data_IF_770619923462
#
_entry.id   IF_770619923462
#
_cell.length_a   1.000
_cell.length_b   1.000
_cell.length_c   1.000
_cell.angle_alpha   90.00
_cell.angle_beta   90.00
_cell.angle_gamma   90.00
#
_symmetry.space_group_name_H-M   'P 1'
#
loop_
_entity.id
_entity.type
_entity.pdbx_description
1 polymer ?
#
# COMPACT_ATOMS: atom_id res chain seq x y z
N UNK A 1 -27.92 16.50 -11.74
CA UNK A 1 -27.75 17.34 -10.82
C UNK A 1 -26.44 16.67 -9.80
N UNK A 2 -25.02 17.33 -10.14
CA UNK A 2 -23.75 16.39 -9.83
C UNK A 2 -23.65 16.72 -8.14
N UNK A 3 -23.69 16.13 -7.82
CA UNK A 3 -23.43 15.89 -5.57
C UNK A 3 -22.21 15.99 -5.85
N UNK A 4 -21.28 17.13 -5.58
CA UNK A 4 -19.59 17.41 -5.18
C UNK A 4 -19.32 17.19 -4.17
N UNK A 5 -19.77 15.32 -3.58
CA UNK A 5 -18.89 15.47 -2.34
C UNK A 5 -17.13 16.34 -1.76
N UNK A 6 -17.39 17.19 -1.34
CA UNK A 6 -15.84 17.55 -0.79
C UNK A 6 -15.44 16.88 -0.37
N UNK A 7 -13.86 17.49 -0.35
CA UNK A 7 -12.77 16.39 0.24
C UNK A 7 -12.81 16.31 1.74
N UNK A 8 -12.78 15.63 2.80
CA UNK A 8 -12.46 15.24 3.81
C UNK A 8 -13.71 14.86 4.80
N UNK A 9 -14.42 13.80 4.61
CA UNK A 9 -15.05 13.43 5.12
C UNK A 9 -14.58 11.64 5.70
N UNK A 10 -14.29 11.13 6.35
CA UNK A 10 -14.38 9.73 6.91
C UNK A 10 -15.73 9.53 7.54
N UNK A 11 -16.39 9.12 6.71
CA UNK A 11 -17.56 8.62 7.50
C UNK A 11 -17.09 6.56 8.35
N UNK A 12 -16.87 7.15 9.92
CA UNK A 12 -17.13 5.93 10.36
C UNK A 12 -18.16 5.44 10.25
N UNK A 13 -19.32 4.48 9.69
CA UNK A 13 -20.32 3.57 10.01
C UNK A 13 -19.95 2.91 11.10
N UNK A 14 -20.54 3.12 12.59
CA UNK A 14 -20.63 2.15 13.40
C UNK A 14 -22.01 2.36 13.63
N UNK A 15 -23.14 0.90 13.44
CA UNK A 15 -24.47 0.37 13.30
C UNK A 15 -24.40 0.29 14.68
N UNK A 16 -24.87 0.41 15.95
CA UNK A 16 -26.05 0.06 17.03
C UNK A 16 -26.91 1.32 17.40
N UNK A 17 -28.29 1.08 17.59
CA UNK A 17 -29.58 1.92 17.69
C UNK A 17 -29.80 2.48 18.82
N UNK A 18 -28.65 2.33 20.20
CA UNK A 18 -29.38 2.50 21.27
C UNK A 18 -28.64 3.78 22.19
N UNK A 19 -27.42 4.48 21.64
CA UNK A 19 -26.61 5.31 22.78
C UNK A 19 -26.48 6.65 22.49
N UNK A 20 -27.28 7.17 23.44
CA UNK A 20 -27.23 9.07 23.64
C UNK A 20 -26.12 9.26 23.83
N UNK A 21 -25.25 9.36 22.99
CA UNK A 21 -24.16 10.36 22.90
C UNK A 21 -24.09 11.31 21.71
N UNK A 22 -23.64 12.60 22.51
CA UNK A 22 -22.64 13.62 21.82
C UNK A 22 -22.03 13.35 20.92
N UNK A 23 -22.51 13.63 19.67
CA UNK A 23 -21.61 14.10 18.46
C UNK A 23 -20.67 14.70 18.61
N UNK A 24 -19.46 14.75 18.27
CA UNK A 24 -18.02 15.41 18.14
C UNK A 24 -17.87 15.48 17.15
N UNK A 25 -18.28 16.73 15.83
CA UNK A 25 -17.93 17.04 14.75
C UNK A 25 -16.30 17.29 15.25
N UNK A 26 -15.77 16.49 14.73
CA UNK A 26 -14.30 17.26 14.65
C UNK A 26 -13.98 17.90 13.16
N UNK A 27 -14.26 19.15 13.45
CA UNK A 27 -14.04 20.22 12.18
C UNK A 27 -12.55 20.52 11.75
N UNK A 28 -12.02 19.32 11.53
CA UNK A 28 -10.24 19.65 11.50
C UNK A 28 -10.25 20.91 10.24
N UNK A 29 -9.58 21.92 10.68
CA UNK A 29 -9.48 23.45 10.10
C UNK A 29 -8.86 22.45 9.04
N UNK A 30 -8.69 22.75 7.60
CA UNK A 30 -8.07 22.71 6.43
C UNK A 30 -6.59 22.69 7.01
N UNK A 31 -6.18 21.56 7.10
CA UNK A 31 -4.82 21.31 7.12
C UNK A 31 -4.17 21.13 5.75
N UNK A 32 -2.85 21.29 5.42
CA UNK A 32 -1.94 21.26 4.37
C UNK A 32 -2.50 19.89 3.65
N UNK A 33 -2.71 19.56 1.90
CA UNK A 33 -3.18 18.48 1.88
C UNK A 33 -1.96 17.00 2.68
N UNK A 34 -2.99 16.08 2.70
CA UNK A 34 -2.49 15.30 3.79
C UNK A 34 -1.60 14.25 2.26
N UNK A 35 -0.26 13.62 2.87
CA UNK A 35 0.82 12.92 1.98
C UNK A 35 -0.22 11.92 1.48
N UNK A 36 -1.60 11.05 1.65
CA UNK A 36 -2.62 10.71 1.42
C UNK A 36 -3.09 11.38 0.19
N UNK A 37 -3.30 12.58 0.12
CA UNK A 37 -4.25 13.38 -1.23
C UNK A 37 -2.97 13.71 -1.85
N UNK A 38 -2.14 14.26 -1.22
CA UNK A 38 -0.79 14.45 -2.58
C UNK A 38 -0.34 12.80 -3.54
N UNK A 39 -0.53 11.73 -2.24
CA UNK A 39 -0.20 10.64 -3.64
C UNK A 39 -1.41 10.16 -4.10
N UNK A 40 -3.04 9.95 -3.97
CA UNK A 40 -4.17 10.02 -4.93
C UNK A 40 -3.92 11.01 -5.96
N UNK A 41 -3.61 12.71 -5.72
CA UNK A 41 -3.02 13.46 -7.23
C UNK A 41 -2.00 12.74 -8.07
N UNK A 42 -1.40 12.31 -7.34
CA UNK A 42 -0.04 11.99 -8.13
C UNK A 42 -0.42 10.67 -9.26
N UNK A 43 -0.89 9.48 -8.28
CA UNK A 43 -1.87 8.21 -9.12
C UNK A 43 -2.59 8.36 -10.23
N UNK A 44 -3.43 9.22 -10.03
CA UNK A 44 -4.60 9.15 -10.94
C UNK A 44 -4.18 10.84 -12.30
N UNK A 45 -3.07 10.91 -12.17
CA UNK A 45 -2.25 11.30 -13.30
C UNK A 45 -2.34 10.35 -14.22
N UNK A 46 -2.33 11.07 -15.95
CA UNK A 46 -2.22 10.27 -16.89
C UNK A 46 -1.16 9.39 -17.01
N UNK A 47 0.00 9.59 -17.13
CA UNK A 47 1.55 9.11 -16.43
C UNK A 47 1.54 8.14 -15.20
N UNK A 48 0.90 8.72 -14.39
CA UNK A 48 0.76 7.84 -12.88
C UNK A 48 0.03 7.00 -13.22
N UNK A 49 -0.84 6.65 -13.65
CA UNK A 49 -1.87 5.26 -14.00
C UNK A 49 -0.96 4.76 -14.90
N UNK A 50 -0.49 4.95 -15.51
CA UNK A 50 0.09 4.21 -16.93
C UNK A 50 1.37 3.31 -15.99
N UNK A 51 1.83 4.57 -15.24
CA UNK A 51 3.00 3.44 -13.99
C UNK A 51 2.55 2.61 -13.78
N UNK A 52 1.57 3.19 -12.73
CA UNK A 52 0.74 1.86 -12.15
C UNK A 52 0.23 0.62 -12.26
N UNK A 53 -0.24 1.32 -13.37
CA UNK A 53 -0.75 -0.69 -14.51
C UNK A 53 0.42 -1.41 -14.58
N UNK A 54 2.09 -0.90 -15.04
CA UNK A 54 2.92 -1.64 -14.79
C UNK A 54 3.43 -2.61 -13.51
N UNK A 55 2.80 -1.99 -12.29
CA UNK A 55 3.33 -2.60 -11.70
C UNK A 55 2.34 -3.74 -10.91
N UNK A 56 1.91 -3.62 -11.49
CA UNK A 56 0.97 -5.43 -11.77
C UNK A 56 1.67 -6.32 -12.32
N UNK A 57 2.16 -6.00 -13.69
CA UNK A 57 3.13 -7.25 -13.85
C UNK A 57 4.28 -7.16 -13.40
N UNK A 58 4.93 -6.22 -12.54
CA UNK A 58 6.01 -6.55 -12.00
C UNK A 58 6.51 -6.47 -10.62
N UNK A 59 5.68 -5.37 -9.69
CA UNK A 59 5.66 -5.47 -8.69
C UNK A 59 4.81 -6.77 -7.92
N UNK A 60 3.85 -7.17 -8.27
CA UNK A 60 2.93 -8.26 -7.38
C UNK A 60 3.53 -9.57 -7.54
N UNK A 61 3.86 -10.02 -8.72
CA UNK A 61 5.09 -11.45 -8.78
C UNK A 61 6.24 -11.49 -7.68
N UNK A 62 6.52 -10.24 -7.36
CA UNK A 62 7.30 -10.58 -6.30
C UNK A 62 7.22 -10.77 -5.20
N UNK A 63 6.06 -9.76 -4.97
CA UNK A 63 5.54 -9.81 -3.60
C UNK A 63 4.74 -11.32 -3.25
N UNK A 64 4.15 -11.90 -4.31
CA UNK A 64 3.20 -13.20 -4.67
C UNK A 64 4.16 -14.33 -4.27
N UNK A 65 5.52 -14.32 -4.84
CA UNK A 65 6.53 -15.53 -4.81
C UNK A 65 7.49 -15.36 -2.78
N UNK A 66 7.52 -13.88 -2.55
CA UNK A 66 8.45 -13.86 -1.20
C UNK A 66 7.15 -14.21 -0.14
N UNK A 67 5.88 -14.09 -0.32
CA UNK A 67 4.63 -14.08 0.61
C UNK A 67 4.62 -15.81 0.23
N UNK A 68 4.17 -16.38 -0.59
CA UNK A 68 3.31 -17.55 -0.74
C UNK A 68 4.38 -18.15 -0.81
N UNK A 69 4.81 -18.25 -2.24
CA UNK A 69 6.17 -19.30 -2.41
C UNK A 69 6.84 -19.50 -1.44
N UNK A 70 7.70 -18.50 -1.05
CA UNK A 70 9.00 -18.50 -0.02
C UNK A 70 8.22 -18.79 1.35
N UNK A 71 6.90 -18.17 1.91
CA UNK A 71 6.13 -18.74 3.60
C UNK A 71 7.34 -17.15 4.15
N UNK A 72 7.89 -16.09 3.20
CA UNK A 72 8.55 -15.07 4.16
C UNK A 72 7.76 -13.84 4.38
N UNK A 73 6.87 -14.30 4.59
CA UNK A 73 5.70 -13.36 5.22
C UNK A 73 5.54 -12.44 6.66
N UNK A 74 6.45 -12.55 7.21
CA UNK A 74 6.64 -12.42 8.57
C UNK A 74 8.30 -11.61 9.01
N UNK A 75 8.33 -10.88 9.33
CA UNK A 75 9.50 -9.70 10.28
C UNK A 75 10.16 -10.62 11.34
N UNK A 76 11.08 -10.98 11.47
CA UNK A 76 11.72 -11.71 12.88
C UNK A 76 12.22 -10.60 13.96
N UNK A 77 13.04 -9.78 13.09
CA UNK A 77 13.77 -8.78 13.93
C UNK A 77 12.50 -7.54 13.96
N UNK A 78 13.34 -6.46 15.48
CA UNK A 78 12.44 -5.47 15.71
C UNK A 78 14.02 -4.31 15.11
N UNK A 79 13.17 -2.97 14.98
CA UNK A 79 13.66 -2.25 14.58
C UNK A 79 14.14 -2.05 13.01
N UNK A 80 13.69 -0.20 12.40
CA UNK A 80 13.83 -0.37 10.98
C UNK A 80 15.32 -0.64 10.52
N UNK A 81 16.08 -0.54 10.90
CA UNK A 81 17.53 -0.47 10.22
C UNK A 81 17.20 -2.50 10.30
N UNK A 82 17.13 -3.26 11.21
CA UNK A 82 17.13 -4.95 11.00
C UNK A 82 15.90 -5.43 10.57
N UNK A 83 14.87 -4.95 10.19
CA UNK A 83 13.91 -4.88 9.35
C UNK A 83 13.93 -4.91 7.84
N UNK A 84 14.76 -3.80 7.75
CA UNK A 84 15.15 -3.31 6.52
C UNK A 84 16.65 -4.46 5.86
N UNK A 85 17.61 -4.20 6.56
CA UNK A 85 18.38 -5.37 6.12
C UNK A 85 17.03 -6.94 5.72
N UNK A 86 16.69 -7.76 6.61
CA UNK A 86 15.84 -8.70 6.52
C UNK A 86 14.63 -8.51 4.91
N UNK A 87 14.59 -7.71 4.45
CA UNK A 87 13.33 -7.21 3.56
C UNK A 87 14.53 -7.34 2.34
N UNK A 88 15.85 -7.10 2.49
CA UNK A 88 16.69 -6.56 1.29
C UNK A 88 17.00 -8.47 0.88
N UNK A 89 17.56 -9.09 2.33
CA UNK A 89 17.67 -10.55 1.94
C UNK A 89 16.47 -11.26 1.70
N UNK A 90 15.10 -11.34 2.10
CA UNK A 90 14.04 -11.46 1.03
C UNK A 90 13.97 -11.11 -0.19
N UNK A 91 14.44 -9.75 -0.48
CA UNK A 91 14.82 -9.89 -2.31
C UNK A 91 15.75 -10.66 -2.75
N UNK A 92 16.37 -10.64 -2.33
CA UNK A 92 18.07 -11.25 -2.75
C UNK A 92 17.70 -12.70 -3.36
N UNK A 93 16.52 -13.44 -2.06
CA UNK A 93 16.71 -14.78 -2.44
C UNK A 93 15.22 -14.74 -3.46
N UNK A 94 14.36 -13.88 -3.85
CA UNK A 94 13.71 -14.17 -5.11
C UNK A 94 14.50 -13.37 -6.21
N UNK A 95 15.03 -12.52 -6.50
CA UNK A 95 16.20 -12.01 -7.72
C UNK A 95 17.19 -13.63 -7.77
N UNK A 96 18.04 -14.09 -7.05
CA UNK A 96 18.66 -15.49 -7.00
C UNK A 96 17.63 -16.62 -7.81
N UNK A 97 16.50 -16.64 -7.38
CA UNK A 97 15.75 -17.76 -8.13
C UNK A 97 15.32 -16.54 -9.86
N UNK A 98 15.16 -16.10 -10.20
CA UNK A 98 14.51 -15.55 -11.24
C UNK A 98 16.44 -15.78 -11.84
N UNK A 99 17.60 -15.37 -11.71
CA UNK A 99 18.26 -15.44 -12.40
C UNK A 99 18.52 -16.97 -12.70
N UNK A 100 18.64 -17.88 -12.03
CA UNK A 100 18.72 -19.61 -11.86
C UNK A 100 17.77 -20.26 -13.06
N UNK A 101 16.43 -19.53 -13.02
CA UNK A 101 15.41 -19.57 -13.86
C UNK A 101 15.54 -19.35 -15.40
N UNK A 102 16.25 -18.26 -15.90
CA UNK A 102 17.09 -17.50 -16.78
C UNK A 102 18.18 -18.35 -17.53
N UNK A 103 18.84 -19.09 -16.39
CA UNK A 103 19.85 -19.97 -17.05
C UNK A 103 19.75 -21.14 -17.46
N UNK A 104 18.67 -21.52 -16.94
CA UNK A 104 17.87 -22.74 -16.84
C UNK A 104 17.30 -22.77 -18.65
N UNK A 105 16.48 -21.55 -18.79
CA UNK A 105 15.69 -21.46 -20.24
C UNK A 105 16.97 -21.22 -21.63
N UNK A 106 18.06 -20.67 -21.55
CA UNK A 106 19.22 -20.58 -22.39
C UNK A 106 19.81 -22.35 -22.54
#
# INVERSE_FOLDING_TARGET
MSKRFGDGAIQVCRREPTTKTRQVAVLTRRSSDTHAQNMRARIDSALGREEYGRRFATVEPVFGNIRHNKRLNRFTLRGRHKVDGQWKLFALVHNIEKWVKLRKAT
#
